data_IF_938874914753
#
_entry.id   IF_938874914753
#
_cell.length_a   1.000
_cell.length_b   1.000
_cell.length_c   1.000
_cell.angle_alpha   90.00
_cell.angle_beta   90.00
_cell.angle_gamma   90.00
#
_symmetry.space_group_name_H-M   'P 1'
#
loop_
_entity.id
_entity.type
_entity.pdbx_description
1 polymer ?
#
# COMPACT_ATOMS: atom_id res chain seq x y z
N UNK A 1 -16.64 -13.94 -28.19
CA UNK A 1 -15.77 -13.30 -29.19
C UNK A 1 -15.72 -11.85 -29.32
N UNK A 2 -14.80 -11.14 -28.69
CA UNK A 2 -14.67 -9.96 -28.57
C UNK A 2 -13.05 -9.85 -29.07
N UNK A 3 -12.58 -9.21 -30.20
CA UNK A 3 -11.48 -9.04 -30.62
C UNK A 3 -10.78 -7.76 -29.96
N UNK A 4 -9.72 -8.23 -29.29
CA UNK A 4 -9.68 -6.74 -28.94
C UNK A 4 -7.95 -6.71 -29.95
N UNK A 5 -7.92 -5.82 -30.67
CA UNK A 5 -7.04 -5.13 -31.74
C UNK A 5 -6.41 -4.55 -30.39
N UNK A 6 -5.04 -6.03 -30.41
CA UNK A 6 -3.75 -5.09 -29.91
C UNK A 6 -3.29 -4.46 -30.58
N UNK A 7 -3.56 -2.89 -30.51
CA UNK A 7 -2.87 -1.54 -31.07
C UNK A 7 -1.37 -1.78 -30.00
N UNK A 8 -0.64 -2.67 -31.28
CA UNK A 8 1.05 -2.03 -31.03
C UNK A 8 1.25 -0.93 -30.91
N UNK A 9 1.55 0.33 -30.79
CA UNK A 9 1.51 1.59 -30.85
C UNK A 9 3.19 1.60 -30.97
N UNK A 10 3.26 1.28 -32.10
CA UNK A 10 4.98 1.76 -32.65
C UNK A 10 5.06 3.40 -33.09
N UNK A 11 5.64 4.17 -31.89
CA UNK A 11 5.63 5.44 -31.80
C UNK A 11 7.09 5.55 -32.50
N UNK A 12 6.98 5.69 -33.56
CA UNK A 12 8.55 5.90 -34.52
C UNK A 12 8.43 7.30 -34.96
N UNK A 13 9.22 7.93 -33.64
CA UNK A 13 9.39 9.60 -33.64
C UNK A 13 11.15 9.83 -34.02
N UNK A 14 11.36 10.28 -35.24
CA UNK A 14 12.79 10.57 -36.01
C UNK A 14 12.56 11.69 -35.25
N UNK A 15 14.43 11.96 -34.24
CA UNK A 15 14.74 12.92 -33.94
C UNK A 15 16.16 13.42 -34.44
N UNK A 16 15.92 14.02 -35.77
CA UNK A 16 17.03 14.51 -35.93
C UNK A 16 17.48 15.76 -35.23
N UNK A 17 19.18 15.16 -34.80
CA UNK A 17 19.97 16.17 -33.73
C UNK A 17 20.63 17.03 -34.72
N UNK A 18 20.11 18.02 -35.36
CA UNK A 18 21.40 18.70 -35.80
C UNK A 18 22.64 19.81 -34.82
N UNK A 19 24.03 19.51 -35.26
CA UNK A 19 24.98 20.87 -34.85
C UNK A 19 25.43 20.87 -32.82
N UNK A 20 26.54 20.10 -32.84
CA UNK A 20 27.39 20.75 -32.11
C UNK A 20 28.74 20.79 -32.91
N UNK A 21 29.77 21.94 -32.75
CA UNK A 21 31.16 21.70 -33.13
C UNK A 21 31.74 21.00 -32.78
N UNK A 22 32.18 19.76 -33.75
CA UNK A 22 33.78 19.19 -33.41
C UNK A 22 33.57 17.41 -33.55
N UNK A 23 32.03 17.39 -33.85
CA UNK A 23 32.04 16.00 -34.08
C UNK A 23 30.92 15.57 -35.77
N UNK A 24 31.74 14.73 -35.94
CA UNK A 24 31.61 14.25 -37.55
C UNK A 24 31.02 12.76 -37.68
N UNK A 25 29.17 12.45 -37.99
CA UNK A 25 28.89 11.43 -37.49
C UNK A 25 27.66 11.62 -36.92
N UNK A 26 26.65 10.95 -38.27
CA UNK A 26 25.04 10.98 -38.21
C UNK A 26 24.50 9.88 -37.08
N UNK A 27 23.75 10.00 -36.65
CA UNK A 27 23.25 8.98 -35.58
C UNK A 27 22.37 7.77 -36.25
N UNK A 28 22.49 6.68 -36.26
CA UNK A 28 21.39 5.49 -36.96
C UNK A 28 20.56 5.09 -35.62
N UNK A 29 19.53 5.12 -36.50
CA UNK A 29 18.06 4.68 -35.77
C UNK A 29 18.24 3.86 -34.60
N UNK A 30 17.09 3.96 -33.80
CA UNK A 30 16.94 3.45 -32.80
C UNK A 30 16.49 2.09 -32.68
N UNK A 31 16.47 0.75 -32.68
CA UNK A 31 16.06 -0.62 -32.89
C UNK A 31 15.87 -0.75 -31.30
N UNK A 32 14.07 -0.75 -31.08
CA UNK A 32 13.24 -1.12 -30.01
C UNK A 32 13.02 -2.49 -30.17
N UNK A 33 13.23 -3.36 -29.84
CA UNK A 33 13.02 -4.87 -29.42
C UNK A 33 11.77 -4.80 -28.13
N UNK A 34 10.56 -4.56 -28.43
CA UNK A 34 9.37 -5.44 -27.87
C UNK A 34 9.44 -6.93 -27.75
N UNK A 35 9.49 -7.60 -26.33
CA UNK A 35 8.98 -8.65 -25.98
C UNK A 35 7.44 -8.82 -26.79
N UNK A 36 7.22 -10.00 -27.67
CA UNK A 36 6.03 -9.95 -28.04
C UNK A 36 5.58 -11.46 -26.32
N UNK A 37 4.24 -11.09 -26.13
CA UNK A 37 3.96 -12.13 -24.77
C UNK A 37 2.91 -12.81 -25.44
N UNK A 38 3.18 -14.49 -25.18
CA UNK A 38 2.06 -15.24 -24.92
C UNK A 38 2.46 -16.08 -23.21
N UNK A 39 1.67 -14.90 -22.88
CA UNK A 39 1.15 -15.47 -21.33
C UNK A 39 0.42 -16.32 -21.10
N UNK A 40 1.01 -17.44 -20.68
CA UNK A 40 -0.35 -18.63 -19.97
C UNK A 40 -0.18 -18.17 -18.70
N UNK A 41 -1.85 -18.18 -17.89
CA UNK A 41 -1.57 -18.49 -16.58
C UNK A 41 -1.14 -19.17 -15.35
N UNK A 42 -0.22 -18.90 -14.40
CA UNK A 42 0.21 -19.88 -13.51
C UNK A 42 1.51 -19.51 -12.99
N UNK A 43 2.41 -18.56 -13.10
CA UNK A 43 3.85 -18.39 -12.68
C UNK A 43 4.04 -16.63 -11.93
N UNK A 44 3.58 -16.34 -11.17
CA UNK A 44 3.51 -15.18 -10.25
C UNK A 44 5.00 -15.09 -9.80
N UNK A 45 5.75 -15.99 -9.24
CA UNK A 45 6.80 -16.31 -8.65
C UNK A 45 7.95 -15.66 -9.10
N UNK A 46 8.31 -15.45 -10.53
CA UNK A 46 9.12 -15.34 -11.29
C UNK A 46 8.33 -13.70 -11.92
N UNK A 47 8.40 -12.65 -11.53
CA UNK A 47 8.13 -11.03 -12.24
C UNK A 47 9.01 -11.17 -13.16
N UNK A 48 8.80 -11.48 -14.23
CA UNK A 48 9.65 -11.28 -15.80
C UNK A 48 10.21 -10.08 -15.39
N UNK A 49 11.62 -10.10 -16.47
CA UNK A 49 12.30 -9.18 -16.95
C UNK A 49 11.36 -7.68 -18.04
N UNK A 50 10.33 -7.91 -17.68
CA UNK A 50 9.30 -6.88 -18.14
C UNK A 50 9.16 -5.85 -17.93
N UNK A 51 9.34 -5.56 -16.31
CA UNK A 51 9.20 -4.22 -15.75
C UNK A 51 10.19 -3.25 -16.23
N UNK A 52 11.05 -3.52 -17.13
CA UNK A 52 12.18 -2.47 -17.56
C UNK A 52 12.26 -2.39 -19.15
N UNK A 53 12.56 -0.99 -19.09
CA UNK A 53 13.03 -0.47 -20.05
C UNK A 53 14.16 -0.11 -20.72
N UNK A 54 14.66 -0.05 -22.10
CA UNK A 54 16.56 -0.34 -22.29
C UNK A 54 15.98 0.96 -23.37
N UNK A 55 17.08 1.81 -23.18
CA UNK A 55 17.36 2.46 -24.47
C UNK A 55 18.81 2.22 -24.72
N UNK A 56 19.21 2.53 -26.08
CA UNK A 56 20.70 2.05 -26.48
C UNK A 56 20.72 3.00 -27.19
N UNK A 57 21.87 4.20 -26.98
CA UNK A 57 22.24 5.22 -28.03
C UNK A 57 23.78 4.64 -28.44
N UNK A 58 24.17 5.36 -29.15
CA UNK A 58 25.43 5.22 -29.91
C UNK A 58 26.18 6.62 -30.23
N UNK A 59 28.04 6.75 -30.26
CA UNK A 59 28.07 7.87 -31.03
C UNK A 59 29.73 7.00 -31.62
N UNK A 60 30.13 8.25 -32.22
CA UNK A 60 31.39 7.67 -32.94
C UNK A 60 32.85 8.61 -32.90
N UNK A 61 34.05 7.85 -33.02
CA UNK A 61 34.85 9.15 -33.63
C UNK A 61 35.29 10.42 -32.59
N UNK A 62 35.91 10.05 -31.87
CA UNK A 62 36.89 11.29 -30.64
C UNK A 62 38.16 11.08 -30.74
N UNK A 63 39.19 12.50 -31.09
CA UNK A 63 40.41 12.04 -30.82
C UNK A 63 40.84 12.14 -29.17
N UNK A 64 41.31 11.58 -28.46
CA UNK A 64 42.39 11.79 -27.23
C UNK A 64 43.48 12.15 -27.47
N UNK A 65 43.38 13.33 -27.16
CA UNK A 65 44.52 14.28 -27.16
C UNK A 65 46.10 13.97 -26.24
N UNK A 66 47.42 13.68 -26.94
CA UNK A 66 48.43 13.54 -26.52
C UNK A 66 48.40 14.71 -25.14
N UNK A 67 49.53 14.02 -24.36
CA UNK A 67 49.66 14.64 -23.03
C UNK A 67 50.76 15.07 -22.41
N UNK A 68 51.02 16.32 -22.47
CA UNK A 68 52.18 16.60 -22.20
C UNK A 68 53.13 16.13 -21.01
N UNK A 69 54.21 16.21 -20.42
CA UNK A 69 54.79 15.39 -19.21
C UNK A 69 54.41 16.59 -18.08
N UNK A 70 53.82 15.80 -16.83
CA UNK A 70 53.14 16.15 -15.60
C UNK A 70 51.79 17.42 -16.31
N UNK A 71 51.66 16.98 -17.51
CA UNK A 71 50.17 17.50 -17.64
C UNK A 71 48.89 16.31 -18.27
N UNK A 72 47.57 16.74 -17.34
CA UNK A 72 46.59 15.84 -17.96
C UNK A 72 45.67 16.14 -19.01
N UNK A 73 45.23 14.97 -19.65
CA UNK A 73 44.30 16.11 -21.15
C UNK A 73 43.31 15.12 -20.95
N UNK A 74 41.97 15.70 -21.39
CA UNK A 74 40.80 15.34 -20.97
C UNK A 74 39.94 15.31 -22.29
N UNK A 75 38.41 14.58 -22.89
CA UNK A 75 37.98 14.57 -24.05
C UNK A 75 36.35 14.14 -23.41
N UNK A 76 35.55 14.79 -23.99
CA UNK A 76 34.43 14.50 -23.52
C UNK A 76 33.63 14.12 -24.99
N UNK A 77 32.64 12.93 -25.02
CA UNK A 77 31.62 12.62 -26.19
C UNK A 77 29.98 12.73 -25.44
N UNK A 78 28.94 13.21 -25.73
CA UNK A 78 28.07 13.46 -25.25
C UNK A 78 26.57 12.77 -25.60
N UNK A 79 26.16 11.89 -24.81
CA UNK A 79 24.84 11.83 -25.51
C UNK A 79 23.23 12.08 -25.11
N UNK A 80 22.37 12.52 -25.77
CA UNK A 80 21.14 12.66 -25.82
C UNK A 80 20.42 11.28 -25.24
N UNK A 81 19.74 11.35 -24.12
CA UNK A 81 19.42 9.96 -23.79
C UNK A 81 17.37 10.66 -23.42
N UNK A 82 16.50 10.22 -24.28
CA UNK A 82 15.14 10.63 -23.67
C UNK A 82 14.31 9.56 -24.07
N UNK A 83 13.56 8.96 -22.50
CA UNK A 83 12.88 7.79 -22.31
C UNK A 83 11.64 8.07 -22.80
N UNK A 84 10.78 6.98 -23.50
CA UNK A 84 9.42 7.28 -24.30
C UNK A 84 9.00 7.67 -23.16
N UNK A 85 8.79 6.99 -21.89
CA UNK A 85 7.84 6.79 -20.57
C UNK A 85 8.78 7.16 -19.25
N UNK A 86 7.59 8.17 -18.28
CA UNK A 86 8.26 8.41 -17.14
C UNK A 86 9.16 6.86 -16.35
N UNK A 87 10.53 7.10 -15.90
CA UNK A 87 10.99 6.21 -15.10
C UNK A 87 12.25 6.02 -14.17
N UNK A 88 12.45 5.26 -13.74
CA UNK A 88 14.15 5.58 -12.99
C UNK A 88 15.10 4.44 -13.26
N UNK A 89 16.23 5.23 -13.64
CA UNK A 89 17.34 4.63 -14.16
C UNK A 89 17.71 3.28 -13.04
N UNK A 90 17.38 2.01 -13.18
CA UNK A 90 18.17 1.06 -12.63
C UNK A 90 19.60 0.50 -12.70
N UNK A 91 19.60 0.81 -13.89
CA UNK A 91 21.58 0.68 -14.58
C UNK A 91 22.12 1.64 -15.68
N UNK A 92 23.15 1.54 -15.69
CA UNK A 92 23.37 2.95 -17.16
C UNK A 92 24.86 1.78 -17.70
N UNK A 93 25.23 1.42 -18.37
CA UNK A 93 26.36 0.69 -18.96
C UNK A 93 26.49 1.18 -20.29
N UNK A 94 27.63 2.02 -20.18
CA UNK A 94 28.69 1.87 -21.46
C UNK A 94 29.47 1.20 -22.29
N UNK A 95 29.63 0.71 -23.50
CA UNK A 95 30.33 0.51 -23.74
C UNK A 95 31.18 1.15 -24.63
N UNK A 96 32.16 0.60 -25.36
CA UNK A 96 33.52 1.70 -25.93
C UNK A 96 34.85 0.86 -26.57
N UNK A 97 34.55 1.29 -27.80
CA UNK A 97 36.48 0.74 -28.21
C UNK A 97 37.33 2.17 -28.23
N UNK A 98 38.38 1.61 -27.60
CA UNK A 98 39.50 2.61 -27.70
C UNK A 98 41.01 1.89 -28.03
N UNK A 99 41.30 2.92 -29.28
CA UNK A 99 42.71 2.62 -29.56
C UNK A 99 43.69 3.67 -29.39
N UNK A 100 44.20 3.20 -28.47
CA UNK A 100 45.29 4.33 -27.85
C UNK A 100 47.08 3.74 -27.60
N UNK A 101 48.42 3.94 -27.64
CA UNK A 101 49.33 3.26 -27.23
C UNK A 101 49.46 2.94 -26.09
N UNK A 102 49.50 3.40 -25.23
CA UNK A 102 49.13 3.27 -23.62
C UNK A 102 48.13 3.27 -23.50
N UNK A 103 47.25 2.22 -23.16
CA UNK A 103 45.65 2.35 -22.64
C UNK A 103 46.00 2.61 -20.92
N UNK A 104 47.32 2.03 -20.31
CA UNK A 104 47.00 1.89 -19.11
C UNK A 104 47.04 3.65 -18.64
N UNK A 105 47.47 4.39 -19.48
CA UNK A 105 47.49 6.12 -18.91
C UNK A 105 45.94 6.63 -19.01
N UNK A 106 45.25 5.70 -19.64
CA UNK A 106 43.62 6.11 -19.43
C UNK A 106 42.51 5.83 -18.73
N UNK A 107 42.02 7.11 -17.92
CA UNK A 107 40.97 6.95 -17.27
C UNK A 107 39.31 7.19 -17.99
N UNK A 108 38.63 6.31 -17.94
CA UNK A 108 37.16 6.55 -18.36
C UNK A 108 35.83 7.20 -17.33
N UNK A 109 35.57 7.86 -17.42
CA UNK A 109 34.38 8.35 -16.50
C UNK A 109 33.20 8.74 -17.19
N UNK A 110 32.07 7.99 -16.97
CA UNK A 110 30.87 8.29 -17.29
C UNK A 110 29.98 9.01 -15.96
N UNK A 111 28.87 10.35 -16.84
CA UNK A 111 28.63 10.99 -15.92
C UNK A 111 27.11 11.55 -16.30
N UNK A 112 26.23 11.18 -15.47
CA UNK A 112 24.86 11.10 -15.60
C UNK A 112 24.10 12.42 -15.51
N UNK A 113 22.92 12.76 -16.25
CA UNK A 113 22.24 14.69 -15.89
C UNK A 113 22.78 15.06 -15.17
N UNK A 114 21.89 13.86 -13.83
CA UNK A 114 21.66 14.67 -12.20
C UNK A 114 23.20 14.57 -11.91
N UNK A 115 24.11 14.53 -12.35
CA UNK A 115 26.06 15.25 -12.00
C UNK A 115 26.34 13.51 -11.69
N UNK A 116 25.43 13.01 -11.25
CA UNK A 116 26.64 11.70 -10.34
C UNK A 116 27.44 11.09 -11.46
N UNK A 117 28.59 10.00 -11.13
CA UNK A 117 29.49 9.74 -12.13
C UNK A 117 30.25 8.55 -11.50
N UNK A 118 30.08 7.31 -12.48
CA UNK A 118 31.25 6.21 -12.27
C UNK A 118 32.26 6.39 -13.38
N UNK A 119 33.42 5.72 -12.35
CA UNK A 119 34.73 5.63 -13.09
C UNK A 119 35.28 4.09 -13.53
N UNK A 120 35.64 3.68 -14.47
CA UNK A 120 36.04 2.52 -15.11
C UNK A 120 37.62 2.78 -15.37
N UNK A 121 38.58 1.95 -15.10
CA UNK A 121 39.96 2.20 -15.93
C UNK A 121 39.85 0.95 -17.30
N UNK A 122 40.62 1.46 -18.18
CA UNK A 122 41.13 0.75 -19.52
C UNK A 122 40.65 -0.69 -19.61
N UNK A 123 39.14 -1.40 -20.00
CA UNK A 123 39.48 -2.82 -20.16
C UNK A 123 38.38 -3.19 -18.80
N UNK A 124 37.47 -2.23 -18.16
CA UNK A 124 36.53 -2.64 -17.20
C UNK A 124 35.12 -2.15 -18.00
N UNK A 125 34.07 -2.35 -17.44
CA UNK A 125 33.11 -1.77 -17.40
C UNK A 125 32.63 -0.66 -16.48
N UNK A 126 32.31 0.72 -17.30
CA UNK A 126 31.65 1.53 -16.05
C UNK A 126 30.31 1.23 -15.39
N UNK A 127 30.27 1.07 -14.18
CA UNK A 127 28.98 0.75 -13.42
C UNK A 127 28.45 2.40 -13.53
N UNK A 128 27.45 2.25 -14.30
CA UNK A 128 26.76 4.14 -14.19
C UNK A 128 25.88 4.41 -13.08
N UNK A 129 26.12 6.04 -12.63
CA UNK A 129 25.17 6.32 -11.95
C UNK A 129 23.82 5.68 -12.24
N UNK A 130 23.05 6.08 -10.79
CA UNK A 130 21.52 5.88 -10.85
C UNK A 130 20.88 7.43 -10.57
N UNK A 131 19.77 7.74 -11.57
CA UNK A 131 19.01 9.27 -11.88
C UNK A 131 17.98 9.06 -12.46
N UNK A 132 17.89 10.14 -13.00
CA UNK A 132 16.85 10.03 -14.53
C UNK A 132 17.27 9.97 -15.84
N UNK A 133 16.31 8.93 -16.30
CA UNK A 133 17.25 8.17 -17.70
C UNK A 133 17.19 9.61 -18.71
N UNK A 134 16.30 10.71 -18.75
CA UNK A 134 16.46 12.02 -19.40
C UNK A 134 17.78 12.94 -19.70
N UNK A 135 17.96 13.16 -20.58
CA UNK A 135 19.26 14.48 -20.52
C UNK A 135 20.55 14.20 -21.14
N UNK A 136 21.52 14.34 -20.87
CA UNK A 136 22.97 14.44 -21.50
C UNK A 136 23.75 13.86 -20.37
N UNK A 137 24.39 12.49 -21.65
CA UNK A 137 25.08 11.87 -20.78
C UNK A 137 26.50 12.13 -21.25
N UNK A 138 27.55 11.85 -20.63
CA UNK A 138 29.18 12.09 -20.61
C UNK A 138 30.08 11.41 -20.75
N UNK A 139 30.79 10.53 -21.37
CA UNK A 139 31.46 9.97 -21.50
C UNK A 139 33.08 11.00 -21.37
N UNK A 140 33.90 10.87 -20.34
CA UNK A 140 34.94 11.73 -20.50
C UNK A 140 36.36 10.51 -20.46
N UNK A 141 36.90 10.78 -21.16
CA UNK A 141 38.33 10.13 -21.08
C UNK A 141 39.55 10.66 -20.71
N UNK A 142 40.27 10.74 -20.01
CA UNK A 142 41.44 11.41 -19.13
C UNK A 142 42.67 10.65 -19.83
N UNK A 143 43.54 11.06 -20.48
CA UNK A 143 44.77 10.98 -20.42
C UNK A 143 45.96 11.53 -19.71
N UNK A 144 46.42 10.51 -18.39
CA UNK A 144 47.12 11.09 -17.57
C UNK A 144 48.84 10.29 -17.62
N UNK A 145 49.46 11.13 -18.39
CA UNK A 145 50.66 10.39 -18.45
C UNK A 145 51.47 9.67 -17.07
N UNK A 146 52.60 8.51 -17.14
CA UNK A 146 53.11 8.52 -15.84
C UNK A 146 54.39 9.66 -15.79
N UNK A 147 54.57 9.75 -14.25
CA UNK A 147 55.67 10.54 -14.00
C UNK A 147 56.92 10.97 -14.57
N UNK A 148 56.90 12.12 -15.17
CA UNK A 148 57.84 12.47 -15.89
C UNK A 148 58.14 12.03 -17.33
N UNK A 149 56.86 11.11 -18.01
CA UNK A 149 56.76 10.44 -19.37
C UNK A 149 55.68 11.55 -19.84
N UNK A 150 55.76 11.39 -21.01
CA UNK A 150 54.38 12.46 -22.00
C UNK A 150 53.51 10.86 -22.03
N UNK A 151 52.31 11.73 -22.88
CA UNK A 151 51.39 10.15 -23.39
C UNK A 151 50.90 10.43 -24.58
N UNK A 152 50.78 9.51 -25.65
CA UNK A 152 50.83 9.78 -26.94
C UNK A 152 49.36 9.77 -27.42
N UNK A 153 48.98 10.61 -28.59
CA UNK A 153 47.57 10.32 -28.94
C UNK A 153 46.64 9.24 -29.17
N UNK A 154 45.34 9.05 -29.00
CA UNK A 154 44.43 7.93 -29.55
C UNK A 154 43.30 8.46 -29.76
N UNK A 155 42.26 7.48 -29.67
CA UNK A 155 41.08 7.61 -31.00
C UNK A 155 40.39 6.58 -29.92
N UNK A 156 38.87 7.41 -29.59
CA UNK A 156 37.65 6.52 -29.61
C UNK A 156 37.19 6.32 -30.86
N UNK A 157 37.19 5.18 -31.11
CA UNK A 157 37.07 4.35 -32.30
C UNK A 157 35.01 4.54 -32.33
N UNK A 158 34.70 3.79 -30.90
CA UNK A 158 33.16 3.90 -31.40
C UNK A 158 32.81 4.13 -29.62
N UNK A 159 31.72 4.15 -29.21
CA UNK A 159 31.02 3.77 -28.30
C UNK A 159 29.24 3.80 -28.15
N UNK A 160 29.21 3.37 -27.49
CA UNK A 160 27.24 3.22 -26.87
C UNK A 160 27.31 3.03 -25.49
N UNK A 161 26.01 3.48 -24.90
CA UNK A 161 25.55 3.98 -23.68
C UNK A 161 23.86 3.00 -23.55
N UNK A 162 24.19 1.66 -23.11
CA UNK A 162 23.03 0.73 -22.58
C UNK A 162 22.07 1.53 -21.25
N UNK A 163 21.06 2.38 -22.12
CA UNK A 163 20.43 2.60 -20.12
C UNK A 163 18.90 1.55 -19.91
N UNK A 164 19.38 0.96 -18.83
CA UNK A 164 18.05 0.19 -18.48
C UNK A 164 17.42 0.78 -16.77
N UNK A 165 16.33 1.18 -17.24
CA UNK A 165 15.18 1.91 -15.99
C UNK A 165 13.65 1.31 -15.86
N UNK A 166 13.21 1.60 -14.60
CA UNK A 166 11.95 1.09 -14.29
C UNK A 166 11.04 1.83 -14.70
N UNK A 167 10.04 1.53 -15.58
CA UNK A 167 9.29 2.21 -16.35
C UNK A 167 7.93 2.69 -15.72
N UNK A 168 7.39 3.62 -15.99
CA UNK A 168 5.89 3.84 -15.27
C UNK A 168 5.35 4.28 -16.94
N UNK A 169 4.58 3.04 -17.24
CA UNK A 169 3.72 2.87 -18.26
C UNK A 169 2.47 3.43 -17.85
N UNK A 170 1.74 4.07 -17.54
CA UNK A 170 0.35 4.30 -17.03
C UNK A 170 0.44 6.03 -17.01
N UNK A 171 1.62 6.66 -16.95
CA UNK A 171 2.15 7.90 -15.84
C UNK A 171 1.44 8.22 -14.56
N UNK A 172 1.56 7.25 -13.45
CA UNK A 172 0.68 7.12 -12.23
C UNK A 172 1.38 7.36 -11.14
N UNK A 173 2.76 8.01 -11.76
CA UNK A 173 4.43 8.50 -10.56
C UNK A 173 4.39 7.29 -10.07
N UNK A 174 3.91 5.94 -10.48
CA UNK A 174 4.76 4.42 -9.97
C UNK A 174 5.44 4.22 -10.79
N UNK A 175 6.26 3.21 -10.44
CA UNK A 175 7.22 2.35 -11.34
C UNK A 175 6.68 1.35 -11.97
N UNK A 176 6.49 0.51 -12.65
CA UNK A 176 5.57 -0.57 -12.74
C UNK A 176 6.09 -1.38 -11.94
N UNK A 177 7.38 -1.67 -11.44
CA UNK A 177 7.88 -3.04 -10.17
C UNK A 177 7.79 -2.68 -8.84
N UNK A 178 6.48 -1.68 -8.47
CA UNK A 178 6.32 -0.84 -7.38
C UNK A 178 4.76 -0.51 -7.65
N UNK A 179 4.26 -1.04 -8.43
CA UNK A 179 2.71 -0.47 -8.76
C UNK A 179 1.74 -1.94 -8.64
N UNK A 180 0.90 -1.92 -8.15
CA UNK A 180 -0.15 -2.63 -8.08
C UNK A 180 -0.90 -2.42 -9.55
N UNK A 181 -1.01 -1.76 -10.31
CA UNK A 181 -1.99 -1.61 -11.37
C UNK A 181 -1.29 -1.24 -12.38
N UNK A 182 0.22 -2.17 -13.20
CA UNK A 182 1.11 -1.34 -13.73
C UNK A 182 0.92 -1.16 -15.38
N UNK A 183 -0.84 -1.23 -15.91
CA UNK A 183 -1.61 -0.88 -16.61
C UNK A 183 -2.86 0.07 -16.92
N UNK A 184 -2.52 0.37 -15.57
CA UNK A 184 -3.83 1.48 -14.98
C UNK A 184 -3.53 2.19 -14.07
N UNK A 185 -3.82 3.56 -14.41
CA UNK A 185 -2.95 4.57 -13.01
C UNK A 185 -3.98 4.42 -12.45
N UNK A 186 -3.34 4.24 -10.73
CA UNK A 186 -4.02 4.23 -9.83
C UNK A 186 -2.71 5.02 -8.88
N UNK A 187 -3.16 6.54 -8.59
CA UNK A 187 -1.97 6.99 -7.69
C UNK A 187 -1.84 7.30 -6.33
N UNK A 188 -3.37 6.41 -5.87
CA UNK A 188 -3.25 6.34 -4.41
C UNK A 188 -3.17 4.81 -3.81
N UNK A 189 -2.80 3.53 -5.00
CA UNK A 189 -2.07 2.51 -4.63
C UNK A 189 -3.04 1.81 -4.14
N UNK A 190 -4.90 2.00 -4.07
CA UNK A 190 -5.88 1.48 -3.29
C UNK A 190 -5.42 -0.28 -3.27
N UNK A 191 -5.86 -0.77 -2.59
CA UNK A 191 -5.80 -2.14 -2.03
C UNK A 191 -6.51 -2.88 -0.79
N UNK A 192 -7.79 -2.78 -1.16
CA UNK A 192 -8.51 -3.44 0.05
C UNK A 192 -8.32 -4.46 0.66
N UNK A 193 -8.07 -5.58 -0.15
CA UNK A 193 -8.18 -7.10 0.46
C UNK A 193 -6.21 -7.30 0.69
N UNK A 194 -5.65 -6.44 0.35
CA UNK A 194 -4.11 -6.68 0.36
C UNK A 194 -3.58 -8.00 -0.53
N UNK A 195 -4.49 -8.50 -1.75
CA UNK A 195 -3.84 -9.39 -2.50
C UNK A 195 -2.83 -8.71 -3.58
N UNK A 196 -2.34 -9.67 -4.91
CA UNK A 196 -1.13 -8.84 -5.56
C UNK A 196 -1.89 -7.57 -6.46
N UNK A 197 -2.75 -7.30 -6.67
CA UNK A 197 -3.54 -6.54 -7.72
C UNK A 197 -4.33 -5.02 -7.06
N UNK A 198 -3.93 -4.04 -7.48
CA UNK A 198 -4.74 -2.68 -6.66
C UNK A 198 -6.25 -2.88 -7.10
N UNK A 199 -6.99 -1.81 -6.52
CA UNK A 199 -8.75 -2.06 -6.59
C UNK A 199 -9.16 -1.41 -7.70
N UNK A 200 -8.32 -0.88 -8.82
CA UNK A 200 -8.38 -0.08 -10.00
C UNK A 200 -8.33 -1.30 -11.40
N UNK A 201 -7.25 -2.36 -10.93
CA UNK A 201 -7.71 -3.39 -12.10
C UNK A 201 -7.80 -4.62 -10.83
N UNK A 202 -8.09 -4.97 -10.16
CA UNK A 202 -8.82 -6.10 -9.44
C UNK A 202 -10.26 -6.47 -9.61
N UNK A 203 -10.34 -7.41 -10.39
CA UNK A 203 -12.07 -8.01 -10.32
C UNK A 203 -12.81 -8.41 -9.15
N UNK A 204 -12.21 -8.44 -7.86
CA UNK A 204 -12.67 -8.89 -6.79
C UNK A 204 -12.07 -8.13 -5.47
N UNK A 205 -12.47 -6.73 -5.23
CA UNK A 205 -11.79 -5.51 -4.68
C UNK A 205 -11.19 -6.23 -3.18
N UNK A 206 -12.50 -6.64 -2.80
CA UNK A 206 -12.59 -7.38 -1.56
C UNK A 206 -12.11 -8.50 -0.83
N UNK A 207 -11.83 -9.27 -1.99
CA UNK A 207 -11.78 -10.65 -2.35
C UNK A 207 -12.70 -11.74 -1.31
N UNK A 208 -13.41 -11.39 -1.21
CA UNK A 208 -15.47 -12.32 -0.45
C UNK A 208 -15.27 -13.45 -1.66
N UNK A 209 -14.97 -13.13 -2.90
CA UNK A 209 -15.27 -14.54 -3.71
C UNK A 209 -16.07 -14.19 -4.46
N UNK A 210 -17.18 -12.54 -4.99
CA UNK A 210 -17.79 -12.03 -5.74
C UNK A 210 -17.23 -11.24 -6.37
N UNK A 211 -17.23 -10.99 -7.65
CA UNK A 211 -16.41 -10.33 -8.72
C UNK A 211 -17.40 -8.73 -8.52
N UNK A 212 -16.72 -7.70 -8.05
CA UNK A 212 -17.09 -6.15 -8.26
C UNK A 212 -18.51 -6.01 -9.14
N UNK A 213 -18.61 -6.50 -10.57
CA UNK A 213 -19.88 -6.21 -10.98
C UNK A 213 -21.30 -7.04 -10.17
N UNK A 214 -21.38 -7.88 -9.83
CA UNK A 214 -22.30 -8.62 -9.32
C UNK A 214 -22.31 -8.63 -7.54
N UNK A 215 -21.38 -7.70 -7.49
CA UNK A 215 -21.05 -7.49 -5.60
C UNK A 215 -21.81 -5.92 -5.05
N UNK A 216 -22.82 -6.39 -3.97
CA UNK A 216 -23.85 -5.78 -3.18
C UNK A 216 -22.37 -4.49 -2.11
N UNK A 217 -21.66 -4.61 -2.60
CA UNK A 217 -20.54 -4.13 -1.45
C UNK A 217 -19.23 -4.51 -1.87
N UNK A 218 -18.61 -4.03 -2.94
CA UNK A 218 -17.75 -4.44 -3.69
C UNK A 218 -16.23 -3.49 -2.86
N UNK A 219 -16.27 -3.14 -1.48
CA UNK A 219 -15.11 -2.18 -0.66
C UNK A 219 -15.21 -3.38 0.61
N UNK A 220 -16.29 -4.05 0.88
CA UNK A 220 -16.54 -4.40 2.15
C UNK A 220 -17.01 -5.75 2.39
N UNK A 221 -16.19 -6.53 2.36
CA UNK A 221 -16.15 -8.20 1.70
C UNK A 221 -17.63 -9.06 2.32
N UNK A 222 -18.41 -9.67 1.81
CA UNK A 222 -19.93 -10.11 2.18
C UNK A 222 -20.36 -10.91 1.53
N UNK A 223 -19.44 -12.33 1.30
CA UNK A 223 -20.06 -13.26 0.21
C UNK A 223 -21.12 -14.09 0.40
N UNK A 224 -21.93 -14.18 1.43
CA UNK A 224 -23.41 -13.88 1.21
C UNK A 224 -24.31 -13.28 0.37
N UNK A 225 -24.05 -12.04 0.07
CA UNK A 225 -24.43 -11.18 -0.33
C UNK A 225 -26.20 -10.69 0.43
N UNK A 226 -25.61 -10.00 1.47
CA UNK A 226 -26.91 -10.03 2.20
C UNK A 226 -27.52 -8.51 2.07
N UNK A 227 -28.38 -8.62 1.61
CA UNK A 227 -28.93 -7.28 1.93
C UNK A 227 -30.44 -7.06 2.47
N UNK A 228 -31.06 -6.91 3.83
CA UNK A 228 -31.53 -7.51 4.40
C UNK A 228 -32.93 -5.92 3.98
N UNK A 229 -32.96 -4.86 3.52
CA UNK A 229 -33.94 -4.01 3.19
C UNK A 229 -34.11 -4.18 1.72
N UNK A 230 -33.58 -4.62 0.68
CA UNK A 230 -33.93 -4.85 -0.65
C UNK A 230 -33.78 -3.52 -1.51
N UNK A 231 -32.54 -2.85 -0.89
CA UNK A 231 -32.35 -1.50 -1.33
C UNK A 231 -30.78 -1.56 -2.60
N UNK A 232 -30.57 -2.69 -2.85
CA UNK A 232 -29.01 -3.03 -3.49
C UNK A 232 -28.20 -2.40 -3.23
N UNK A 233 -27.79 -2.59 -1.51
CA UNK A 233 -26.47 -2.13 -1.29
C UNK A 233 -26.60 -3.17 0.25
N UNK A 234 -25.32 -3.97 0.01
CA UNK A 234 -25.42 -4.84 0.97
C UNK A 234 -24.97 -4.42 2.20
N UNK A 235 -25.21 -5.36 3.18
CA UNK A 235 -25.46 -4.87 4.95
C UNK A 235 -24.58 -4.55 5.10
N UNK A 236 -23.12 -4.81 4.98
CA UNK A 236 -22.06 -3.99 5.80
C UNK A 236 -21.47 -2.92 4.80
N UNK A 237 -22.09 -2.29 4.01
CA UNK A 237 -21.59 -1.07 3.14
C UNK A 237 -22.94 -0.41 3.25
N UNK A 238 -24.16 -0.84 3.54
CA UNK A 238 -25.62 0.03 3.52
C UNK A 238 -25.58 0.62 4.95
N UNK A 239 -25.40 2.02 5.26
CA UNK A 239 -25.49 2.81 5.70
C UNK A 239 -26.91 2.74 7.15
N UNK A 240 -28.24 2.33 6.38
CA UNK A 240 -29.64 1.82 7.13
C UNK A 240 -29.56 0.98 6.74
N UNK A 241 -29.11 -0.34 6.88
CA UNK A 241 -29.21 -1.99 6.69
C UNK A 241 -30.39 -2.14 6.66
N UNK A 242 -31.18 -1.71 7.64
CA UNK A 242 -32.35 -2.25 8.36
C UNK A 242 -33.39 -0.79 8.31
N UNK A 243 -33.26 0.07 7.26
CA UNK A 243 -34.30 0.98 7.08
C UNK A 243 -35.23 1.37 8.48
N UNK A 244 -34.54 2.05 9.52
CA UNK A 244 -35.33 2.32 10.61
C UNK A 244 -35.11 3.52 10.64
N UNK A 245 -33.83 4.53 10.07
CA UNK A 245 -33.66 5.62 9.45
C UNK A 245 -32.40 6.34 10.60
N UNK A 246 -32.07 5.57 10.69
CA UNK A 246 -30.43 5.72 11.52
C UNK A 246 -29.32 5.47 10.98
N UNK A 247 -29.20 6.12 9.90
CA UNK A 247 -27.88 5.71 8.68
C UNK A 247 -26.74 6.27 9.95
N UNK A 248 -26.40 6.90 10.83
CA UNK A 248 -25.47 7.64 11.40
C UNK A 248 -25.30 7.13 12.85
N UNK A 249 -24.62 6.38 13.56
CA UNK A 249 -24.91 5.99 15.12
C UNK A 249 -25.49 5.22 15.24
N UNK A 250 -26.36 4.59 14.76
CA UNK A 250 -27.29 3.67 14.89
C UNK A 250 -26.16 1.97 15.42
N UNK A 251 -26.55 1.74 16.78
CA UNK A 251 -25.88 0.42 17.95
C UNK A 251 -26.24 -0.23 17.00
N UNK A 252 -27.72 -1.21 16.21
CA UNK A 252 -27.96 -1.76 16.16
C UNK A 252 -27.95 -1.85 14.83
N UNK A 253 -26.91 -2.07 13.56
CA UNK A 253 -27.14 -1.96 12.51
C UNK A 253 -28.10 -2.82 11.45
N UNK A 254 -28.57 -3.92 11.82
CA UNK A 254 -29.25 -4.74 11.35
C UNK A 254 -30.55 -5.32 12.11
N UNK A 255 -31.16 -4.47 12.65
CA UNK A 255 -32.56 -4.65 13.56
C UNK A 255 -33.17 -3.79 14.14
N UNK A 256 -34.15 -3.12 12.88
CA UNK A 256 -34.69 -1.76 12.98
C UNK A 256 -35.47 -1.57 14.03
N UNK A 257 -35.20 -0.01 14.69
CA UNK A 257 -35.94 0.41 15.60
C UNK A 257 -36.36 1.76 15.57
N UNK A 258 -37.61 2.24 15.77
CA UNK A 258 -37.65 3.50 15.46
C UNK A 258 -37.06 4.77 16.79
N UNK A 259 -36.13 4.53 17.41
CA UNK A 259 -36.04 5.43 18.49
C UNK A 259 -34.79 6.36 18.79
N UNK A 260 -34.06 6.68 19.76
CA UNK A 260 -33.20 7.06 20.19
C UNK A 260 -31.76 6.79 19.76
N UNK A 261 -31.95 5.53 19.65
CA UNK A 261 -30.93 4.39 19.72
C UNK A 261 -30.84 3.53 18.19
N UNK A 262 -31.67 3.77 17.63
CA UNK A 262 -31.47 2.71 16.56
C UNK A 262 -31.63 1.19 17.11
N UNK A 263 -32.00 0.63 18.02
CA UNK A 263 -32.06 -0.45 18.79
C UNK A 263 -32.78 -0.58 19.71
N UNK A 264 -33.58 -2.12 18.86
CA UNK A 264 -34.41 -2.26 19.81
C UNK A 264 -34.33 -3.15 21.10
N UNK A 265 -35.39 -2.77 22.07
CA UNK A 265 -35.44 -2.74 23.31
C UNK A 265 -35.39 -3.92 23.63
N UNK A 266 -34.29 -4.87 24.32
CA UNK A 266 -34.75 -6.02 24.96
C UNK A 266 -35.00 -6.12 26.67
N UNK A 267 -36.35 -6.44 26.95
CA UNK A 267 -36.42 -6.44 28.41
C UNK A 267 -35.69 -7.43 29.24
N UNK A 268 -35.34 -6.32 30.47
CA UNK A 268 -34.31 -6.82 31.63
C UNK A 268 -35.12 -6.76 33.03
N UNK A 269 -35.01 -7.72 34.18
CA UNK A 269 -35.45 -7.37 35.16
C UNK A 269 -34.26 -8.35 36.10
N UNK A 270 -33.81 -7.78 37.23
CA UNK A 270 -32.93 -8.09 38.12
C UNK A 270 -33.42 -8.10 39.62
N UNK A 271 -33.23 -8.90 40.54
CA UNK A 271 -33.65 -9.20 41.50
C UNK A 271 -32.23 -9.22 42.78
N UNK A 272 -32.46 -8.83 43.94
CA UNK A 272 -31.45 -8.70 45.16
C UNK A 272 -31.95 -9.57 46.21
N UNK A 273 -30.68 -10.07 47.12
CA UNK A 273 -31.52 -10.61 48.25
C UNK A 273 -30.15 -10.80 48.88
N UNK A 274 -30.08 -10.45 50.35
CA UNK A 274 -29.28 -10.89 50.75
C UNK A 274 -29.10 -12.02 51.96
N UNK A 275 -28.50 -12.95 52.06
CA UNK A 275 -28.43 -14.14 52.68
C UNK A 275 -27.18 -13.91 54.30
N UNK A 276 -28.05 -13.66 55.12
CA UNK A 276 -27.62 -13.42 56.65
C UNK A 276 -26.86 -14.15 57.11
N UNK A 277 -26.92 -15.78 56.71
CA UNK A 277 -26.48 -16.90 57.21
C UNK A 277 -25.02 -16.90 56.63
N UNK A 278 -24.62 -16.73 55.43
CA UNK A 278 -23.54 -16.57 54.15
C UNK A 278 -23.01 -15.08 54.26
N UNK A 279 -23.61 -14.45 54.98
CA UNK A 279 -22.84 -12.80 54.56
C UNK A 279 -22.58 -12.28 53.25
N UNK A 280 -23.35 -12.63 52.43
CA UNK A 280 -23.73 -12.57 50.72
C UNK A 280 -24.72 -11.87 50.26
N UNK A 281 -24.73 -10.96 49.03
CA UNK A 281 -25.66 -10.73 48.25
C UNK A 281 -25.59 -11.63 47.20
N UNK A 282 -26.91 -11.92 46.51
CA UNK A 282 -27.06 -12.90 45.57
C UNK A 282 -28.52 -12.20 44.65
N UNK A 283 -28.56 -12.28 43.61
CA UNK A 283 -30.13 -12.06 42.87
C UNK A 283 -30.02 -13.06 41.67
N UNK A 284 -30.87 -12.54 40.85
CA UNK A 284 -31.07 -13.39 39.44
C UNK A 284 -31.20 -12.53 38.54
N UNK A 285 -31.03 -11.95 37.33
CA UNK A 285 -31.15 -11.48 36.10
C UNK A 285 -31.80 -12.21 34.71
N UNK A 286 -33.24 -11.63 34.59
CA UNK A 286 -34.27 -12.27 33.80
C UNK A 286 -34.25 -10.95 32.71
N UNK A 287 -34.05 -12.08 31.22
CA UNK A 287 -34.08 -11.53 30.12
C UNK A 287 -35.06 -12.74 29.38
N UNK A 288 -36.10 -12.29 27.74
CA UNK A 288 -36.10 -13.37 27.18
C UNK A 288 -34.58 -13.68 26.28
N UNK A 289 -34.61 -12.78 25.85
CA UNK A 289 -33.02 -13.22 25.39
C UNK A 289 -31.95 -13.67 26.25
N UNK A 290 -31.29 -14.56 26.09
CA UNK A 290 -30.50 -15.37 27.04
C UNK A 290 -28.71 -14.48 26.82
N UNK A 291 -28.18 -13.86 25.73
CA UNK A 291 -27.18 -13.24 25.84
C UNK A 291 -27.43 -11.67 26.61
N UNK A 292 -28.63 -11.66 26.67
CA UNK A 292 -29.04 -10.23 28.14
C UNK A 292 -28.77 -10.86 29.46
N UNK A 293 -28.59 -11.71 29.50
CA UNK A 293 -28.19 -12.37 31.03
C UNK A 293 -27.09 -13.01 31.53
N UNK A 294 -26.17 -13.64 30.46
CA UNK A 294 -24.90 -14.32 30.51
C UNK A 294 -24.11 -13.31 30.75
N UNK A 295 -23.37 -13.41 31.34
CA UNK A 295 -22.04 -12.65 32.05
C UNK A 295 -21.76 -11.22 31.68
N UNK A 296 -23.24 -11.00 32.48
CA UNK A 296 -23.51 -9.20 32.83
C UNK A 296 -22.77 -9.32 34.04
N UNK A 297 -22.20 -7.88 34.11
CA UNK A 297 -21.49 -6.96 35.36
C UNK A 297 -22.88 -6.38 35.78
N UNK A 298 -23.24 -6.62 37.30
CA UNK A 298 -23.58 -6.44 37.98
C UNK A 298 -22.85 -5.43 39.03
N UNK A 299 -23.48 -4.30 39.50
CA UNK A 299 -23.02 -3.11 40.25
C UNK A 299 -24.13 -3.37 41.46
N UNK A 300 -24.01 -3.89 43.00
CA UNK A 300 -23.99 -3.62 44.10
C UNK A 300 -23.79 -2.07 44.45
N UNK A 301 -24.39 -1.23 44.74
CA UNK A 301 -24.63 0.23 45.31
C UNK A 301 -25.47 0.03 46.56
N UNK A 302 -24.64 1.32 47.07
CA UNK A 302 -25.52 1.48 48.78
C UNK A 302 -26.26 2.94 48.32
N UNK A 303 -27.31 3.09 48.70
CA UNK A 303 -27.94 4.07 49.10
C UNK A 303 -27.34 5.11 50.09
N UNK A 304 -27.21 6.74 49.91
CA UNK A 304 -25.99 7.37 50.66
C UNK A 304 -26.66 8.80 50.75
N UNK A 305 -28.43 8.47 50.25
CA UNK A 305 -29.30 9.78 50.55
C UNK A 305 -29.93 9.96 49.08
N UNK A 306 -30.92 11.28 49.51
CA UNK A 306 -31.62 11.42 48.10
C UNK A 306 -30.91 11.69 46.97
N UNK A 307 -30.72 10.64 45.73
CA UNK A 307 -30.11 10.75 44.55
C UNK A 307 -28.59 10.17 44.49
N UNK A 308 -28.00 10.23 45.70
CA UNK A 308 -26.92 9.79 45.86
C UNK A 308 -26.49 8.22 46.50
N UNK A 309 -25.80 7.36 45.60
CA UNK A 309 -25.38 6.17 45.79
C UNK A 309 -23.98 5.95 45.85
N UNK A 310 -22.74 4.73 46.20
CA UNK A 310 -21.92 4.38 46.04
C UNK A 310 -22.41 2.96 45.84
N UNK A 311 -20.81 2.44 44.95
CA UNK A 311 -20.47 1.33 44.59
C UNK A 311 -19.70 0.35 45.66
N UNK A 312 -20.77 -0.43 46.23
CA UNK A 312 -20.15 -1.60 46.83
C UNK A 312 -18.98 -2.62 46.34
N UNK A 313 -19.55 -2.81 45.37
CA UNK A 313 -18.83 -4.35 44.78
C UNK A 313 -19.58 -4.48 43.37
N UNK A 314 -18.63 -5.25 42.67
CA UNK A 314 -19.09 -5.90 41.26
C UNK A 314 -18.86 -7.37 41.21
N UNK A 315 -20.35 -7.82 40.52
CA UNK A 315 -20.57 -9.31 40.47
C UNK A 315 -20.72 -9.77 38.76
N UNK A 316 -20.00 -10.61 38.84
CA UNK A 316 -20.94 -11.47 36.92
C UNK A 316 -22.31 -12.19 37.60
N UNK A 317 -23.19 -11.96 36.29
CA UNK A 317 -23.76 -13.13 36.16
C UNK A 317 -23.40 -14.68 35.66
N UNK A 318 -23.82 -15.80 35.62
CA UNK A 318 -23.33 -16.84 34.91
C UNK A 318 -24.56 -16.99 33.74
N UNK A 319 -24.30 -18.03 33.54
CA UNK A 319 -25.11 -18.64 31.84
C UNK A 319 -26.34 -18.12 32.24
N UNK A 320 -27.14 -18.10 33.51
CA UNK A 320 -28.25 -18.46 33.84
C UNK A 320 -28.63 -17.24 34.19
N UNK A 321 -27.83 -15.83 34.48
CA UNK A 321 -28.48 -14.96 34.98
C UNK A 321 -27.89 -15.02 36.31
N UNK A 322 -27.93 -15.91 37.27
CA UNK A 322 -27.42 -15.81 38.47
C UNK A 322 -26.37 -15.17 38.88
N UNK A 323 -26.20 -14.51 40.21
CA UNK A 323 -25.22 -13.41 40.72
C UNK A 323 -25.31 -13.75 41.99
N UNK A 324 -23.59 -13.72 42.58
CA UNK A 324 -23.16 -14.14 44.22
C UNK A 324 -22.26 -13.03 44.15
N UNK A 325 -22.35 -11.59 45.14
CA UNK A 325 -21.09 -11.06 45.91
C UNK A 325 -20.85 -11.43 46.51
N UNK A 326 -19.45 -12.49 46.73
CA UNK A 326 -18.46 -12.88 48.27
C UNK A 326 -18.03 -11.61 48.66
N UNK A 327 -18.30 -11.60 50.30
CA UNK A 327 -16.89 -10.50 50.72
C UNK A 327 -18.04 -9.03 51.06
N UNK A 328 -18.96 -9.08 50.43
CA UNK A 328 -19.62 -7.65 50.73
C UNK A 328 -19.71 -7.83 52.80
N UNK A 329 -18.74 -6.75 53.39
CA UNK A 329 -18.81 -6.96 54.79
C UNK A 329 -20.12 -6.48 54.97
N UNK A 330 -21.07 -6.85 55.97
CA UNK A 330 -22.33 -6.03 56.97
C UNK A 330 -22.01 -5.02 56.58
N UNK A 331 -22.96 -4.23 56.35
CA UNK A 331 -22.84 -2.78 56.48
C UNK A 331 -24.39 -2.80 56.25
N UNK A 332 -25.18 -2.21 57.70
CA UNK A 332 -26.52 -1.99 57.47
C UNK A 332 -26.83 -0.66 56.54
N UNK A 333 -28.11 -1.13 56.26
CA UNK A 333 -28.50 0.48 55.01
C UNK A 333 -29.29 -0.31 54.02
N UNK A 334 -29.26 0.72 52.97
CA UNK A 334 -30.33 0.36 51.43
C UNK A 334 -29.44 0.20 50.45
N UNK A 335 -29.76 -1.23 49.84
CA UNK A 335 -28.44 -1.58 48.58
C UNK A 335 -29.94 -1.54 47.80
N UNK A 336 -29.15 -2.27 46.35
CA UNK A 336 -29.77 -2.37 45.02
C UNK A 336 -28.77 -2.73 44.08
N UNK A 337 -28.77 -3.42 43.02
CA UNK A 337 -28.21 -4.13 42.40
C UNK A 337 -28.55 -3.27 41.06
N UNK A 338 -27.70 -2.91 40.46
CA UNK A 338 -27.56 -1.85 38.95
C UNK A 338 -27.08 -2.42 37.72
N UNK A 339 -27.82 -2.86 36.89
CA UNK A 339 -26.70 -3.48 35.54
C UNK A 339 -27.19 -2.41 34.58
N UNK A 340 -25.41 -2.09 34.09
CA UNK A 340 -26.03 -1.11 32.81
C UNK A 340 -26.24 -2.05 31.45
N UNK A 341 -26.93 -0.72 30.43
CA UNK A 341 -27.61 -1.42 29.19
C UNK A 341 -26.27 -2.05 29.08
N UNK A 342 -26.32 -2.64 27.27
CA UNK A 342 -25.46 -3.29 26.76
C UNK A 342 -26.23 -3.67 25.29
N UNK A 343 -25.14 -3.35 24.04
CA UNK A 343 -25.82 -3.38 23.21
C UNK A 343 -25.05 -5.02 22.21
N UNK A 344 -26.23 -5.31 21.67
CA UNK A 344 -26.23 -6.89 21.40
C UNK A 344 -26.32 -6.43 19.85
N UNK A 345 -25.85 -7.49 18.90
CA UNK A 345 -26.30 -7.23 17.66
C UNK A 345 -27.75 -7.38 16.99
N UNK A 346 -28.78 -8.15 18.12
CA UNK A 346 -30.05 -8.51 18.08
C UNK A 346 -31.17 -7.02 18.87
N UNK A 347 -30.26 -6.16 19.43
CA UNK A 347 -30.91 -5.32 20.51
C UNK A 347 -30.39 -4.56 21.36
N UNK A 348 -31.05 -3.59 21.94
CA UNK A 348 -30.41 -2.82 23.58
C UNK A 348 -30.71 -3.70 24.62
N UNK A 349 -30.38 -4.51 25.08
CA UNK A 349 -30.32 -4.98 27.03
C UNK A 349 -30.57 -4.09 27.71
N UNK A 350 -32.03 -3.56 27.66
CA UNK A 350 -32.44 -2.54 28.52
C UNK A 350 -31.61 -2.50 29.64
N UNK A 351 -31.22 -1.09 30.60
CA UNK A 351 -30.81 -1.10 32.21
C UNK A 351 -31.77 -1.50 33.49
N UNK A 352 -31.37 -2.48 33.88
CA UNK A 352 -31.97 -2.93 35.37
C UNK A 352 -32.01 -2.60 36.25
N UNK A 353 -32.44 -2.19 36.97
CA UNK A 353 -32.39 -2.11 38.53
C UNK A 353 -32.98 -2.57 39.34
N UNK A 354 -32.85 -3.72 40.33
CA UNK A 354 -33.39 -4.33 41.13
C UNK A 354 -34.42 -3.45 42.36
N UNK A 355 -35.26 -4.41 42.84
CA UNK A 355 -35.90 -3.29 43.97
C UNK A 355 -34.85 -3.22 44.69
N UNK A 356 -34.67 -2.05 45.99
CA UNK A 356 -34.29 -1.71 46.93
C UNK A 356 -34.60 -2.63 48.24
N UNK A 357 -33.20 -3.29 48.63
CA UNK A 357 -33.40 -4.02 49.77
C UNK A 357 -32.82 -2.86 50.88
N UNK A 358 -33.53 -3.45 52.42
CA UNK A 358 -33.01 -3.01 53.66
C UNK A 358 -32.05 -4.28 54.60
N UNK A 359 -30.78 -4.17 55.03
CA UNK A 359 -29.78 -4.89 55.37
C UNK A 359 -29.60 -4.25 56.95
N UNK A 360 -30.36 -4.99 57.93
CA UNK A 360 -29.92 -4.74 59.08
C UNK A 360 -28.49 -4.93 59.74
#
# INVERSE_FOLDING_TARGET
MSVRTSIARTCVLAVVISGVVGVVGSASAAVVQTPSSNLASGDFDDLPTEATCTVTRTGQGMAIPAAPILGTKSVDATVGVVADVPGRVISATPTFAITHPAPSNLKVTLKAPNGTSGAATSGSQVSGPTGDANGTWTLTVTNTPPFLQSSPAGTVDSWSLKVVYDCDWDDDSRANSKDNCPETANYDQANVDRDALGDECDPDIDGDGVANGDDNCPSNANATQRDMNHNGMGDPCDPDADSDGYEKGDACPLAAAYNDTGCPPLARTGTIAYGVRVKQFKGVLRSPVNACVSRKVVELRRVMGPGRSARVGLARTSTRGVWTLPRAKRKPGKFYALIKPTFLTQGLCRQAQSKVIRVR
#
